data_IF_732234211549
#
_entry.id   IF_732234211549
#
_cell.length_a   1.000
_cell.length_b   1.000
_cell.length_c   1.000
_cell.angle_alpha   90.00
_cell.angle_beta   90.00
_cell.angle_gamma   90.00
#
_symmetry.space_group_name_H-M   'P 1'
#
loop_
_entity.id
_entity.type
_entity.pdbx_description
1 polymer ?
#
# COMPACT_ATOMS: atom_id res chain seq x y z
N UNK A 1 -2.18 39.59 -15.60
CA UNK A 1 -1.51 38.42 -15.35
C UNK A 1 -0.24 38.49 -15.92
N UNK A 2 -0.09 38.91 -17.03
CA UNK A 2 1.62 38.58 -18.09
C UNK A 2 2.11 40.32 -17.37
N UNK A 3 1.92 41.01 -17.23
CA UNK A 3 2.49 42.55 -17.38
C UNK A 3 2.77 42.20 -15.24
N UNK A 4 3.11 40.96 -14.70
CA UNK A 4 3.53 40.87 -12.84
C UNK A 4 4.79 39.83 -12.96
N UNK A 5 5.49 39.89 -14.45
CA UNK A 5 6.49 38.95 -14.65
C UNK A 5 7.99 39.83 -14.75
N UNK A 6 7.74 40.87 -14.69
CA UNK A 6 9.19 42.06 -14.93
C UNK A 6 10.61 42.10 -14.23
N UNK A 7 10.40 41.01 -13.52
CA UNK A 7 11.92 40.82 -12.42
C UNK A 7 11.59 39.65 -11.87
N UNK A 8 12.59 38.53 -12.75
CA UNK A 8 12.10 36.85 -12.09
C UNK A 8 12.50 36.21 -10.70
N UNK A 9 12.91 36.81 -9.98
CA UNK A 9 13.44 37.23 -8.72
C UNK A 9 12.13 37.55 -7.89
N UNK A 10 11.55 38.71 -8.30
CA UNK A 10 10.24 39.28 -7.60
C UNK A 10 8.78 37.59 -7.43
N UNK A 11 8.72 37.39 -8.86
CA UNK A 11 8.11 36.57 -9.04
C UNK A 11 8.21 34.74 -8.64
N UNK A 12 9.51 34.63 -8.36
CA UNK A 12 9.43 33.37 -7.24
C UNK A 12 9.93 33.88 -6.02
N UNK A 13 10.03 34.58 -5.56
CA UNK A 13 9.66 35.08 -3.77
C UNK A 13 8.49 35.32 -3.41
N UNK A 14 7.55 35.57 -4.35
CA UNK A 14 6.12 35.57 -4.21
C UNK A 14 5.60 33.99 -4.30
N UNK A 15 5.83 33.37 -5.13
CA UNK A 15 5.51 32.08 -5.41
C UNK A 15 6.09 31.21 -4.27
N UNK A 16 7.31 31.26 -3.97
CA UNK A 16 8.10 30.81 -2.59
C UNK A 16 7.52 30.83 -1.60
N UNK A 17 6.71 32.06 -1.24
CA UNK A 17 6.13 32.55 0.38
C UNK A 17 4.63 32.07 0.30
N UNK A 18 3.80 31.98 -1.32
CA UNK A 18 2.50 31.36 -1.09
C UNK A 18 2.46 29.90 -1.26
N UNK A 19 3.34 29.23 -1.51
CA UNK A 19 3.77 27.72 -1.56
C UNK A 19 4.09 27.75 -0.54
N UNK A 20 4.98 28.14 0.59
CA UNK A 20 5.34 27.30 1.88
C UNK A 20 4.41 27.96 2.94
N UNK A 21 3.19 29.25 2.88
CA UNK A 21 2.63 29.71 3.60
C UNK A 21 1.39 28.79 3.54
N UNK A 22 0.88 28.00 5.61
CA UNK A 22 -0.11 26.93 5.27
C UNK A 22 -1.44 27.05 4.73
N UNK A 23 -1.64 28.45 4.50
CA UNK A 23 -3.30 28.95 4.07
C UNK A 23 -3.07 28.60 2.52
N UNK A 24 -2.50 29.59 2.23
CA UNK A 24 -1.81 29.96 0.83
C UNK A 24 -1.23 28.77 -0.31
N UNK A 25 -0.77 27.85 0.62
CA UNK A 25 -0.23 26.92 -0.36
C UNK A 25 -1.65 25.46 -0.75
N UNK A 26 -2.89 25.46 0.58
CA UNK A 26 -3.89 24.97 0.19
C UNK A 26 -4.72 25.80 -1.11
N UNK A 27 -4.76 27.14 -1.06
CA UNK A 27 -5.25 28.08 -2.44
C UNK A 27 -4.35 27.46 -3.75
N UNK A 28 -2.86 27.50 -3.46
CA UNK A 28 -2.14 27.13 -4.79
C UNK A 28 -2.83 25.63 -5.17
N UNK A 29 -2.95 24.77 -4.28
CA UNK A 29 -3.62 23.21 -4.58
C UNK A 29 -4.65 23.62 -5.23
N UNK A 30 -5.83 24.27 -4.48
CA UNK A 30 -6.80 24.33 -5.93
C UNK A 30 -6.52 25.14 -7.05
N UNK A 31 -5.39 25.65 -6.64
CA UNK A 31 -5.43 26.80 -8.09
C UNK A 31 -5.09 25.64 -9.53
N UNK A 32 -4.28 24.57 -8.82
CA UNK A 32 -3.41 23.68 -9.92
C UNK A 32 -4.73 22.78 -10.16
N UNK A 33 -5.95 22.38 -9.41
CA UNK A 33 -6.80 21.81 -9.71
C UNK A 33 -7.64 22.07 -10.51
N UNK A 34 -8.14 23.53 -10.78
CA UNK A 34 -8.83 24.44 -11.25
C UNK A 34 -7.87 25.06 -12.73
N UNK A 35 -6.65 24.76 -13.02
CA UNK A 35 -6.14 25.40 -14.16
C UNK A 35 -6.13 24.44 -15.34
N UNK A 36 -6.30 24.84 -16.24
CA UNK A 36 -6.41 24.37 -17.35
C UNK A 36 -4.94 23.85 -17.71
N UNK A 37 -4.49 22.95 -18.35
CA UNK A 37 -3.11 22.62 -19.39
C UNK A 37 -2.19 23.68 -19.56
N UNK A 38 -2.83 24.81 -20.14
CA UNK A 38 -2.08 26.00 -20.45
C UNK A 38 -1.29 26.80 -19.67
N UNK A 39 -1.99 26.90 -18.35
CA UNK A 39 -1.52 27.56 -17.29
C UNK A 39 -0.34 26.76 -16.74
N UNK A 40 -0.62 25.60 -16.70
CA UNK A 40 0.31 24.50 -15.84
C UNK A 40 1.71 24.47 -16.39
N UNK A 41 1.74 24.57 -17.87
CA UNK A 41 2.99 24.63 -18.20
C UNK A 41 4.47 25.68 -17.48
N UNK A 42 3.79 27.15 -17.69
CA UNK A 42 4.14 28.17 -16.86
C UNK A 42 4.62 27.94 -16.50
N UNK A 43 3.88 27.49 -14.87
CA UNK A 43 3.82 27.25 -13.66
C UNK A 43 5.02 26.55 -13.31
N UNK A 44 4.72 25.23 -14.08
CA UNK A 44 6.05 23.86 -13.54
C UNK A 44 7.56 24.68 -14.14
N UNK A 45 7.33 25.06 -15.52
CA UNK A 45 8.74 25.46 -16.10
C UNK A 45 9.31 26.51 -15.47
N UNK A 46 8.93 27.27 -14.74
CA UNK A 46 9.44 28.56 -14.36
C UNK A 46 9.34 28.60 -12.90
N UNK A 47 8.27 28.04 -12.31
CA UNK A 47 8.46 27.76 -10.87
C UNK A 47 8.90 26.92 -9.85
N UNK A 48 7.94 25.71 -10.04
CA UNK A 48 8.01 24.35 -10.07
C UNK A 48 9.41 23.26 -10.14
N UNK A 49 10.05 23.21 -11.62
CA UNK A 49 11.22 22.38 -11.62
C UNK A 49 11.96 23.09 -11.76
N UNK A 50 12.46 24.28 -11.68
CA UNK A 50 13.84 24.76 -11.34
C UNK A 50 14.11 24.82 -9.79
N UNK A 51 12.72 24.99 -9.07
CA UNK A 51 12.84 25.15 -7.87
C UNK A 51 12.51 23.79 -6.68
N UNK A 52 12.53 22.55 -7.36
CA UNK A 52 11.96 21.30 -6.50
C UNK A 52 12.69 20.94 -5.98
N UNK A 53 13.97 21.36 -5.45
CA UNK A 53 14.66 21.26 -4.35
C UNK A 53 13.90 21.56 -2.83
N UNK A 54 13.59 22.99 -2.99
CA UNK A 54 13.18 23.73 -1.92
C UNK A 54 11.69 22.89 -1.49
N UNK A 55 11.13 22.83 -2.58
CA UNK A 55 9.07 22.62 -2.90
C UNK A 55 9.48 20.64 -1.96
N UNK A 56 10.26 20.36 -2.30
CA UNK A 56 10.79 18.74 -1.03
C UNK A 56 10.95 19.02 -0.19
N UNK A 57 11.65 19.95 0.27
CA UNK A 57 12.44 20.41 1.71
C UNK A 57 11.08 21.01 2.46
N UNK A 58 10.05 21.93 1.58
CA UNK A 58 9.52 22.51 2.79
C UNK A 58 8.14 21.89 3.37
N UNK A 59 7.72 21.52 4.48
CA UNK A 59 6.59 20.55 4.85
C UNK A 59 5.01 21.70 4.29
N UNK A 60 5.11 22.43 3.65
CA UNK A 60 3.87 22.96 3.55
C UNK A 60 3.67 22.86 2.22
N UNK A 61 5.05 23.65 0.67
CA UNK A 61 5.38 23.62 -0.57
C UNK A 61 5.03 21.74 -1.04
N UNK A 62 5.35 20.89 -0.31
CA UNK A 62 5.52 19.74 -1.18
C UNK A 62 4.25 19.18 -1.01
N UNK A 63 3.09 20.08 -0.19
CA UNK A 63 1.69 19.60 -0.84
C UNK A 63 1.29 19.84 -2.17
N UNK A 64 2.03 21.22 -2.61
CA UNK A 64 1.84 21.69 -4.36
C UNK A 64 2.45 20.77 -5.03
N UNK A 65 3.18 20.34 -4.34
CA UNK A 65 4.18 18.74 -5.70
C UNK A 65 3.06 18.10 -5.81
N UNK A 66 2.20 17.23 -4.51
CA UNK A 66 1.34 16.58 -4.72
C UNK A 66 -0.01 16.81 -5.25
N UNK A 67 -0.45 18.06 -5.36
CA UNK A 67 -1.57 18.43 -5.77
C UNK A 67 -1.54 18.77 -7.33
N UNK A 68 0.03 18.91 -7.65
CA UNK A 68 0.22 18.28 -9.26
C UNK A 68 0.03 17.13 -9.81
N UNK A 69 0.63 15.85 -9.22
CA UNK A 69 0.59 14.83 -9.48
C UNK A 69 -1.12 14.31 -9.30
N UNK A 70 -1.93 14.56 -8.51
CA UNK A 70 -3.17 14.61 -8.26
C UNK A 70 -3.50 14.94 -9.12
N UNK A 71 -3.94 16.01 -10.28
CA UNK A 71 -5.05 16.96 -10.85
C UNK A 71 -4.14 16.93 -11.98
N UNK A 72 -2.83 17.45 -12.38
CA UNK A 72 -2.31 16.58 -14.01
C UNK A 72 -3.31 16.47 -14.58
N UNK A 73 -3.35 16.32 -16.13
CA UNK A 73 -4.07 15.41 -17.15
C UNK A 73 -3.10 14.87 -17.83
N UNK A 74 -1.90 15.73 -17.88
CA UNK A 74 -1.05 15.96 -19.13
C UNK A 74 0.27 14.97 -18.81
N UNK A 75 -0.04 14.20 -19.55
CA UNK A 75 1.44 13.20 -19.01
C UNK A 75 2.69 13.46 -19.37
N UNK A 76 3.28 14.77 -20.25
CA UNK A 76 4.51 14.79 -20.84
C UNK A 76 4.78 16.35 -19.39
N UNK A 77 3.64 16.74 -18.74
CA UNK A 77 3.86 17.99 -17.98
C UNK A 77 4.16 16.94 -16.58
N UNK A 78 3.73 15.60 -16.23
CA UNK A 78 3.36 14.72 -14.69
C UNK A 78 5.27 14.13 -15.12
N UNK A 79 5.53 14.16 -15.99
CA UNK A 79 7.10 13.51 -16.38
C UNK A 79 7.94 14.50 -16.26
N UNK A 80 7.39 15.63 -16.55
CA UNK A 80 8.80 16.24 -16.56
C UNK A 80 9.10 16.86 -15.10
N UNK A 81 8.48 16.98 -14.71
CA UNK A 81 7.93 17.05 -13.06
C UNK A 81 8.50 16.13 -11.88
N UNK A 82 8.23 14.24 -12.69
CA UNK A 82 9.02 13.37 -12.01
C UNK A 82 10.17 13.04 -12.08
N UNK A 83 10.79 13.52 -13.34
CA UNK A 83 12.25 13.59 -13.68
C UNK A 83 13.14 14.60 -12.79
N UNK A 84 12.53 15.69 -12.67
CA UNK A 84 13.23 16.46 -11.97
C UNK A 84 13.27 16.45 -10.65
N UNK A 85 12.12 15.79 -9.60
CA UNK A 85 11.70 15.38 -8.25
C UNK A 85 12.83 14.20 -8.08
N UNK A 86 12.89 13.42 -9.17
CA UNK A 86 13.53 11.84 -9.58
C UNK A 86 15.45 12.42 -9.50
N UNK A 87 15.45 13.07 -10.07
CA UNK A 87 17.02 13.69 -10.21
C UNK A 87 17.04 14.35 -8.38
N UNK A 88 16.64 15.07 -7.73
CA UNK A 88 17.02 15.81 -6.61
C UNK A 88 16.97 14.27 -5.58
N UNK A 89 15.66 13.21 -5.43
CA UNK A 89 15.51 12.82 -4.26
C UNK A 89 16.52 11.34 -4.15
N UNK A 90 17.15 10.62 -5.72
CA UNK A 90 17.72 10.08 -5.77
C UNK A 90 19.12 10.51 -5.41
N UNK A 91 19.30 11.51 -5.55
CA UNK A 91 20.65 11.94 -4.66
C UNK A 91 20.65 12.80 -3.18
N UNK A 92 19.45 13.18 -2.72
CA UNK A 92 19.55 13.59 -1.07
C UNK A 92 18.94 12.68 -0.85
N UNK A 93 17.87 12.12 -0.59
CA UNK A 93 17.11 11.07 -0.16
C UNK A 93 15.79 11.06 -0.11
N UNK A 94 14.72 11.37 0.56
CA UNK A 94 13.36 11.91 0.73
C UNK A 94 13.53 11.76 2.55
N UNK A 95 12.90 12.54 3.05
CA UNK A 95 12.89 12.49 4.71
C UNK A 95 11.62 11.73 5.12
N UNK A 96 11.55 10.72 5.98
CA UNK A 96 10.63 9.92 6.28
C UNK A 96 8.99 10.72 6.33
N UNK A 97 8.63 12.13 6.51
CA UNK A 97 7.49 12.93 6.60
C UNK A 97 7.32 13.23 4.98
N UNK A 98 7.76 12.90 4.04
CA UNK A 98 7.47 13.44 3.14
C UNK A 98 7.12 11.93 1.89
N UNK A 99 7.02 10.84 2.55
CA UNK A 99 6.07 9.57 1.52
C UNK A 99 5.01 9.83 1.45
N UNK A 100 4.12 10.59 1.33
CA UNK A 100 2.85 11.13 1.06
C UNK A 100 3.20 11.32 -0.52
N UNK A 101 4.18 12.34 -1.10
CA UNK A 101 4.26 12.40 -2.41
C UNK A 101 4.87 11.08 -3.79
N UNK A 102 5.73 9.92 -2.79
CA UNK A 102 6.00 8.82 -3.19
C UNK A 102 4.54 7.87 -3.59
N UNK A 103 3.68 8.36 -2.37
CA UNK A 103 2.61 7.92 -2.76
C UNK A 103 1.68 8.50 -4.01
N UNK A 104 1.83 9.56 -4.11
CA UNK A 104 1.27 10.40 -5.01
C UNK A 104 1.81 10.38 -6.76
N UNK A 105 3.25 10.09 -6.66
CA UNK A 105 3.72 9.93 -8.22
C UNK A 105 3.57 8.22 -8.69
N UNK A 106 3.13 7.41 -7.23
CA UNK A 106 3.40 5.86 -7.78
C UNK A 106 1.83 5.44 -8.08
N UNK A 107 1.24 6.37 -7.46
CA UNK A 107 -0.64 6.33 -7.93
C UNK A 107 -0.92 7.38 -9.09
N UNK A 108 -0.23 8.18 -9.67
CA UNK A 108 -0.36 8.67 -11.04
C UNK A 108 -0.08 7.81 -12.25
N UNK A 109 -1.39 7.69 -12.79
CA UNK A 109 -1.56 6.64 -14.17
C UNK A 109 -0.81 7.77 -15.23
N UNK A 110 -0.52 8.75 -15.04
CA UNK A 110 0.11 9.42 -16.31
C UNK A 110 1.77 8.94 -16.33
N UNK A 111 2.40 8.39 -15.32
CA UNK A 111 3.60 7.89 -15.17
C UNK A 111 3.22 6.60 -15.21
N UNK A 112 4.48 5.87 -16.61
CA UNK A 112 4.83 4.48 -16.63
C UNK A 112 5.18 3.71 -15.32
N UNK A 113 4.47 2.59 -15.08
CA UNK A 113 4.70 2.09 -13.53
C UNK A 113 6.29 1.00 -13.51
N UNK A 114 6.67 1.26 -14.96
CA UNK A 114 8.35 1.12 -15.39
C UNK A 114 9.27 1.80 -14.79
N UNK A 115 8.69 3.13 -14.66
CA UNK A 115 9.46 4.08 -14.18
C UNK A 115 9.29 4.02 -12.63
N UNK A 116 7.95 4.28 -12.33
CA UNK A 116 7.85 4.88 -10.59
C UNK A 116 7.97 3.55 -9.86
N UNK A 117 7.92 2.55 -10.38
CA UNK A 117 8.00 1.29 -9.20
C UNK A 117 10.09 0.64 -8.49
N UNK A 118 10.97 1.25 -9.99
CA UNK A 118 12.26 1.31 -9.13
C UNK A 118 12.21 2.32 -8.57
N UNK A 119 11.92 3.90 -9.02
CA UNK A 119 12.48 4.58 -8.71
C UNK A 119 12.06 4.98 -6.94
N UNK A 120 10.64 3.93 -6.68
CA UNK A 120 10.25 4.29 -5.42
C UNK A 120 10.93 2.93 -4.60
N UNK A 121 11.52 2.15 -4.79
CA UNK A 121 12.29 1.01 -4.28
C UNK A 121 13.65 1.98 -3.78
N UNK A 122 14.08 2.31 -4.87
CA UNK A 122 15.09 3.26 -4.61
C UNK A 122 15.09 4.22 -3.43
N UNK A 123 14.13 4.89 -4.13
CA UNK A 123 13.69 6.17 -3.30
C UNK A 123 13.39 6.00 -1.45
N UNK A 124 12.96 4.56 -1.48
CA UNK A 124 12.58 3.98 0.04
C UNK A 124 14.19 3.75 0.49
N UNK A 125 14.70 2.57 -0.45
CA UNK A 125 16.45 2.90 -0.01
C UNK A 125 17.33 3.42 0.77
N UNK A 126 17.24 4.89 -0.24
CA UNK A 126 18.10 5.85 0.22
C UNK A 126 17.21 6.48 1.56
N UNK A 127 16.42 6.72 1.66
CA UNK A 127 15.18 7.56 2.72
C UNK A 127 15.12 6.58 3.70
N UNK A 128 15.46 5.71 4.28
CA UNK A 128 15.70 4.89 5.17
C UNK A 128 16.61 4.15 5.29
N UNK A 129 17.54 4.60 4.56
CA UNK A 129 19.31 4.04 4.98
C UNK A 129 19.57 2.62 4.41
N UNK A 130 18.82 2.14 4.01
CA UNK A 130 18.59 0.61 4.19
C UNK A 130 20.05 0.21 3.23
N UNK A 131 20.56 -1.44 3.20
CA UNK A 131 21.91 -1.58 2.83
C UNK A 131 21.54 -1.61 1.20
N UNK A 132 22.23 -1.20 0.45
CA UNK A 132 21.93 -1.44 -0.68
C UNK A 132 22.22 -2.82 -1.12
N UNK A 133 23.04 -3.74 -0.72
CA UNK A 133 23.21 -5.20 -1.07
C UNK A 133 22.84 -6.04 0.62
N UNK A 134 22.46 -5.60 1.09
CA UNK A 134 21.56 -6.12 2.54
C UNK A 134 20.15 -6.69 2.44
N UNK A 135 19.91 -7.43 3.71
CA UNK A 135 18.44 -8.20 3.40
C UNK A 135 17.47 -7.31 3.88
N UNK A 136 17.92 -6.34 4.20
CA UNK A 136 16.95 -5.04 4.68
C UNK A 136 15.81 -4.90 3.66
N UNK A 137 15.09 -4.94 5.02
CA UNK A 137 13.32 -5.47 3.83
C UNK A 137 12.01 -4.02 4.04
N UNK A 138 12.42 -3.75 2.41
CA UNK A 138 12.05 -2.04 2.19
C UNK A 138 10.54 -2.15 2.42
N UNK A 139 9.79 -3.34 2.12
CA UNK A 139 8.17 -3.73 2.27
C UNK A 139 7.99 -3.25 4.51
N UNK A 140 8.77 -3.94 4.94
CA UNK A 140 8.47 -3.78 6.37
C UNK A 140 8.87 -2.47 6.95
N UNK A 141 10.00 -1.64 6.05
CA UNK A 141 9.91 0.16 6.34
C UNK A 141 9.26 1.04 5.98
N UNK A 142 8.19 0.72 4.64
CA UNK A 142 7.06 1.18 4.80
C UNK A 142 6.50 0.83 5.02
N UNK A 143 5.91 -0.12 5.85
CA UNK A 143 4.86 -0.47 7.33
C UNK A 143 5.40 -0.20 8.84
N UNK A 144 6.27 0.65 8.92
CA UNK A 144 6.85 0.93 9.81
C UNK A 144 6.36 2.83 9.86
N UNK A 145 5.45 3.28 11.25
CA UNK A 145 5.11 4.85 11.30
C UNK A 145 6.71 5.49 12.11
N UNK A 146 7.52 4.56 12.26
CA UNK A 146 8.44 5.05 12.98
C UNK A 146 9.76 4.58 12.18
N UNK A 147 10.61 5.05 11.46
CA UNK A 147 11.62 4.94 10.87
C UNK A 147 13.12 6.09 11.94
N UNK A 148 13.52 4.84 12.57
CA UNK A 148 14.56 5.37 12.97
C UNK A 148 15.26 5.83 12.95
N UNK A 149 15.02 7.47 13.08
CA UNK A 149 16.02 8.79 12.61
C UNK A 149 17.55 8.40 13.26
N UNK A 150 17.55 8.25 13.77
CA UNK A 150 18.79 7.63 14.77
C UNK A 150 19.48 6.19 14.02
N UNK A 151 20.57 5.95 13.86
CA UNK A 151 22.13 5.10 13.70
C UNK A 151 21.98 4.42 15.13
N UNK A 152 21.29 3.42 15.32
CA UNK A 152 21.00 2.35 16.52
C UNK A 152 20.66 0.99 16.34
N UNK A 153 21.57 0.01 15.74
CA UNK A 153 21.59 -1.15 15.96
C UNK A 153 20.93 -2.39 15.05
N UNK A 154 21.35 -3.55 14.55
CA UNK A 154 20.58 -4.19 13.72
C UNK A 154 19.59 -5.26 14.46
N UNK A 155 19.31 -4.62 15.84
CA UNK A 155 17.93 -5.72 16.61
C UNK A 155 17.26 -5.38 17.42
N UNK A 156 16.29 -4.59 17.24
CA UNK A 156 15.27 -4.19 17.33
C UNK A 156 13.89 -4.62 17.05
N UNK A 157 13.34 -5.56 17.75
CA UNK A 157 11.83 -5.96 17.51
C UNK A 157 10.70 -4.55 17.31
N UNK A 158 10.04 -4.81 15.92
CA UNK A 158 9.27 -4.01 15.21
C UNK A 158 8.63 -3.36 16.49
N UNK A 159 8.61 -3.10 17.26
CA UNK A 159 7.46 -1.95 18.27
C UNK A 159 6.58 -1.43 17.74
N UNK A 160 6.37 -1.08 16.94
CA UNK A 160 5.45 0.07 16.10
C UNK A 160 4.06 -0.24 16.66
N UNK A 161 3.41 0.51 17.44
CA UNK A 161 2.07 0.29 17.96
C UNK A 161 1.19 0.28 16.96
N UNK A 162 1.38 0.69 15.60
CA UNK A 162 0.45 1.66 14.67
C UNK A 162 1.37 1.58 13.26
N UNK A 163 0.74 0.57 12.28
CA UNK A 163 1.13 0.27 10.87
C UNK A 163 1.00 1.90 9.78
N UNK A 164 2.08 2.27 9.37
CA UNK A 164 2.43 3.53 8.74
C UNK A 164 0.56 3.36 7.43
N UNK A 165 -0.48 4.94 7.73
CA UNK A 165 -1.28 4.21 6.69
C UNK A 165 -1.04 4.58 5.29
N UNK A 166 0.02 5.55 4.61
CA UNK A 166 0.67 5.98 3.31
C UNK A 166 1.35 4.76 2.89
N UNK A 167 2.38 4.08 3.95
CA UNK A 167 3.45 3.07 3.36
C UNK A 167 2.11 1.87 3.37
N UNK A 168 1.29 1.31 4.05
CA UNK A 168 0.33 0.90 3.52
C UNK A 168 -0.20 1.24 2.29
N UNK A 169 -0.58 1.73 1.88
CA UNK A 169 -1.54 2.51 0.47
C UNK A 169 -0.48 2.64 -0.48
N UNK A 170 0.70 2.59 -0.28
CA UNK A 170 2.11 2.45 -1.35
C UNK A 170 2.17 0.95 -1.68
N UNK A 171 2.00 -0.02 -0.97
CA UNK A 171 2.11 -1.86 -0.84
C UNK A 171 0.67 -2.37 -1.37
N UNK A 172 -0.09 -1.59 -0.96
CA UNK A 172 -1.60 -1.78 -1.80
C UNK A 172 -1.69 -1.89 -3.37
N UNK A 173 -1.21 -0.11 -3.57
CA UNK A 173 -1.08 -0.04 -4.62
C UNK A 173 0.28 -0.61 -5.47
N UNK A 174 1.42 -1.25 -5.21
CA UNK A 174 2.49 -2.05 -5.74
C UNK A 174 1.63 -3.72 -6.12
N UNK A 175 1.39 -3.86 -4.98
CA UNK A 175 0.62 -5.46 -5.14
C UNK A 175 -0.97 -5.50 -6.08
N UNK A 176 -1.72 -4.68 -6.25
CA UNK A 176 -2.72 -4.57 -6.84
C UNK A 176 -2.41 -4.02 -8.48
N UNK A 177 -1.63 -3.76 -8.99
CA UNK A 177 -1.03 -3.25 -10.46
C UNK A 177 -0.11 -4.21 -10.66
N UNK A 178 0.35 -3.76 -12.39
CA UNK A 178 0.37 -4.94 -13.05
C UNK A 178 2.00 -5.77 -12.23
N UNK A 179 2.35 -6.59 -12.27
CA UNK A 179 3.82 -7.22 -11.63
C UNK A 179 4.98 -6.52 -12.66
N UNK A 180 5.75 -5.94 -11.83
CA UNK A 180 7.07 -5.45 -11.91
C UNK A 180 7.91 -6.23 -11.70
N UNK A 181 9.47 -6.51 -11.79
CA UNK A 181 10.21 -6.78 -11.08
C UNK A 181 10.58 -6.40 -9.26
N UNK A 182 10.71 -4.51 -9.66
CA UNK A 182 10.27 -4.30 -8.30
C UNK A 182 9.57 -4.55 -7.25
N UNK A 183 8.32 -4.63 -8.06
CA UNK A 183 7.04 -4.75 -7.04
C UNK A 183 6.98 -6.25 -6.33
N UNK A 184 7.25 -7.57 -7.50
CA UNK A 184 7.74 -8.62 -7.07
C UNK A 184 8.78 -8.86 -6.03
N UNK A 185 9.76 -8.39 -6.07
CA UNK A 185 10.88 -7.93 -5.05
C UNK A 185 10.17 -7.69 -3.79
N UNK A 186 9.47 -6.62 -3.64
CA UNK A 186 8.95 -5.88 -2.46
C UNK A 186 8.10 -7.33 -1.99
N UNK A 187 7.50 -8.37 -2.40
CA UNK A 187 6.63 -8.92 -2.47
C UNK A 187 7.30 -10.25 -1.70
N UNK A 188 8.32 -10.57 -2.28
CA UNK A 188 8.71 -11.93 -1.84
C UNK A 188 9.30 -10.79 -0.07
N UNK A 189 10.11 -9.67 -0.18
CA UNK A 189 10.20 -9.51 1.13
C UNK A 189 8.78 -9.03 2.01
N UNK A 190 8.14 -8.96 1.71
CA UNK A 190 6.84 -9.00 2.69
C UNK A 190 6.58 -10.12 3.00
N UNK A 191 6.61 -11.35 2.37
CA UNK A 191 6.19 -12.39 2.72
C UNK A 191 7.11 -12.94 3.93
N UNK A 192 8.44 -12.58 4.03
CA UNK A 192 9.47 -12.89 4.72
C UNK A 192 9.38 -11.92 5.72
N UNK A 193 8.41 -11.23 6.05
CA UNK A 193 7.77 -10.47 7.51
C UNK A 193 8.20 -11.06 8.75
N UNK A 194 8.46 -10.92 9.46
CA UNK A 194 8.11 -11.94 11.05
C UNK A 194 6.35 -12.38 10.90
N UNK A 195 6.74 -13.37 11.27
CA UNK A 195 4.89 -14.17 11.51
C UNK A 195 3.88 -13.15 12.32
N UNK A 196 4.53 -12.55 13.77
CA UNK A 196 3.79 -11.87 14.77
C UNK A 196 3.68 -10.60 14.05
N UNK A 197 4.48 -9.93 13.55
CA UNK A 197 3.94 -8.78 12.51
C UNK A 197 2.46 -8.81 11.38
N UNK A 198 3.13 -9.47 10.61
CA UNK A 198 1.70 -10.14 9.83
C UNK A 198 0.70 -10.22 10.39
N UNK A 199 0.07 -11.36 11.72
CA UNK A 199 -0.99 -10.76 12.36
C UNK A 199 -1.10 -9.74 13.13
N UNK A 200 -0.31 -9.03 13.88
CA UNK A 200 -0.66 -7.75 14.11
C UNK A 200 -1.18 -6.96 12.77
N UNK A 201 -0.99 -7.22 11.80
CA UNK A 201 -1.30 -6.54 9.81
C UNK A 201 -2.78 -6.83 10.16
N UNK A 202 -2.74 -8.03 10.04
CA UNK A 202 -4.54 -8.76 9.79
C UNK A 202 -5.30 -7.86 10.59
N UNK A 203 -5.48 -7.52 11.64
CA UNK A 203 -5.75 -7.19 13.02
C UNK A 203 -6.09 -5.19 12.67
N UNK A 204 -4.83 -4.75 11.89
CA UNK A 204 -5.34 -3.09 11.81
C UNK A 204 -6.04 -2.58 11.13
N UNK A 205 -6.44 -1.50 10.68
CA UNK A 205 -7.64 -0.68 9.85
C UNK A 205 -6.55 -0.85 8.55
N UNK A 206 -5.73 -0.30 8.28
CA UNK A 206 -4.64 -0.62 7.08
C UNK A 206 -3.77 -1.14 6.86
N UNK A 207 -3.45 -1.77 7.80
CA UNK A 207 -2.22 -2.88 7.49
C UNK A 207 -3.35 -4.50 6.71
N UNK A 208 -4.54 -4.57 7.26
CA UNK A 208 -5.69 -5.63 6.76
C UNK A 208 -5.54 -5.68 5.44
N UNK A 209 -5.46 -4.53 4.87
CA UNK A 209 -6.03 -3.81 3.23
C UNK A 209 -4.72 -4.29 2.77
N UNK A 210 -3.57 -4.55 3.05
CA UNK A 210 -2.26 -4.39 2.49
C UNK A 210 -2.26 -6.12 2.42
N UNK A 211 -2.82 -7.13 3.41
CA UNK A 211 -3.08 -8.42 3.18
C UNK A 211 -4.49 -8.65 2.75
N UNK A 212 -5.10 -8.58 2.58
CA UNK A 212 -6.47 -8.43 1.68
C UNK A 212 -6.16 -8.22 0.21
N UNK A 213 -4.74 -7.33 -0.34
CA UNK A 213 -4.57 -6.99 -1.63
C UNK A 213 -3.64 -8.37 -1.79
N UNK A 214 -2.45 -8.56 -0.91
CA UNK A 214 -1.72 -9.34 -0.99
C UNK A 214 -2.24 -10.95 -1.39
N UNK A 215 -3.45 -11.19 -0.90
CA UNK A 215 -4.03 -12.44 -1.04
C UNK A 215 -5.08 -12.67 -2.52
N UNK A 216 -5.53 -11.50 -2.41
CA UNK A 216 -6.46 -11.32 -4.09
C UNK A 216 -5.63 -10.82 -5.16
N UNK A 217 -4.19 -10.63 -5.13
CA UNK A 217 -3.69 -10.20 -6.11
C UNK A 217 -3.15 -11.02 -7.17
N UNK A 218 -3.66 -10.79 -8.36
CA UNK A 218 -2.85 -11.29 -9.65
C UNK A 218 -0.87 -11.34 -9.71
N UNK A 219 -1.03 -10.73 -8.64
CA UNK A 219 0.67 -10.22 -9.05
C UNK A 219 1.64 -11.42 -7.96
N UNK A 220 1.26 -11.61 -6.72
CA UNK A 220 1.82 -12.93 -5.78
C UNK A 220 1.87 -13.94 -6.61
N UNK A 221 1.00 -14.74 -7.60
CA UNK A 221 0.84 -16.07 -7.94
C UNK A 221 0.64 -17.16 -7.01
N UNK A 222 -0.04 -18.08 -7.28
CA UNK A 222 -0.42 -19.40 -6.74
C UNK A 222 0.87 -19.85 -5.54
N UNK A 223 1.48 -20.06 -6.00
CA UNK A 223 2.79 -20.84 -5.31
C UNK A 223 2.93 -19.87 -4.34
N UNK A 224 3.18 -18.46 -4.13
CA UNK A 224 3.88 -17.68 -2.81
C UNK A 224 2.54 -16.94 -1.94
N UNK A 225 1.44 -17.45 -2.58
CA UNK A 225 0.72 -17.06 -1.54
C UNK A 225 0.02 -18.51 -0.88
N UNK A 226 0.25 -19.79 -1.89
CA UNK A 226 0.12 -20.89 -0.97
C UNK A 226 1.30 -20.81 0.37
N UNK A 227 2.34 -20.62 -0.05
CA UNK A 227 3.28 -20.47 1.00
C UNK A 227 2.99 -19.58 2.33
N UNK A 228 2.60 -18.51 1.41
CA UNK A 228 2.04 -17.20 2.78
C UNK A 228 1.14 -17.76 3.71
N UNK A 229 0.06 -18.77 2.76
CA UNK A 229 -1.33 -19.57 3.92
C UNK A 229 -0.77 -20.05 4.71
N UNK A 230 0.23 -20.93 4.35
CA UNK A 230 1.19 -22.11 5.17
C UNK A 230 1.76 -21.97 6.41
N UNK A 231 2.49 -20.34 5.67
CA UNK A 231 3.25 -19.64 7.34
C UNK A 231 1.99 -19.23 8.33
N UNK A 232 1.54 -18.49 8.25
CA UNK A 232 0.28 -18.09 8.93
C UNK A 232 -0.42 -18.90 9.76
N UNK A 233 -1.11 -20.04 8.97
CA UNK A 233 -1.82 -21.46 9.56
C UNK A 233 -0.97 -21.86 10.25
N UNK A 234 0.57 -22.54 9.95
CA UNK A 234 1.07 -23.09 10.83
C UNK A 234 1.40 -22.55 12.39
N UNK A 235 1.48 -21.20 12.37
CA UNK A 235 1.65 -20.17 13.35
C UNK A 235 -0.06 -19.88 14.30
N UNK A 236 -0.89 -20.19 13.84
CA UNK A 236 -2.19 -20.90 13.81
C UNK A 236 -2.36 -21.67 15.06
N UNK A 237 -1.94 -22.39 14.61
CA UNK A 237 -2.22 -23.89 15.17
C UNK A 237 -1.10 -24.22 16.30
N UNK A 238 -0.11 -23.15 16.64
CA UNK A 238 0.63 -22.86 17.72
C UNK A 238 0.19 -22.32 18.82
N UNK A 239 -1.32 -22.34 18.70
CA UNK A 239 -1.81 -21.58 19.21
C UNK A 239 -1.44 -20.50 20.73
N UNK A 240 -0.54 -19.92 20.08
CA UNK A 240 -0.16 -18.58 20.93
C UNK A 240 -1.39 -17.32 20.65
N UNK A 241 -1.75 -16.96 22.53
CA UNK A 241 -3.10 -15.69 21.80
C UNK A 241 -2.75 -14.71 20.69
N UNK A 242 -1.52 -13.86 20.25
CA UNK A 242 -1.10 -13.68 19.19
C UNK A 242 -1.51 -13.89 18.25
N UNK A 243 -1.46 -14.75 17.68
CA UNK A 243 -1.78 -15.33 16.08
C UNK A 243 -2.37 -16.46 16.37
N UNK A 244 -3.38 -16.12 15.83
CA UNK A 244 -4.85 -16.96 15.94
C UNK A 244 -5.93 -16.64 14.66
N UNK A 245 -5.90 -16.85 13.33
CA UNK A 245 -7.08 -16.95 12.65
C UNK A 245 -8.13 -17.08 12.84
N UNK A 246 -8.98 -17.49 14.12
CA UNK A 246 -9.77 -17.52 14.48
C UNK A 246 -10.18 -15.87 15.04
N UNK A 247 -8.93 -15.01 15.98
CA UNK A 247 -9.14 -14.00 16.43
C UNK A 247 -9.33 -12.95 15.42
N UNK A 248 -8.73 -13.47 14.06
CA UNK A 248 -8.58 -12.44 12.70
C UNK A 248 -10.22 -12.77 12.38
N UNK A 249 -10.90 -13.64 12.78
CA UNK A 249 -11.89 -13.91 12.37
C UNK A 249 -13.31 -13.38 13.19
N UNK A 250 -12.84 -13.03 14.52
CA UNK A 250 -13.97 -12.17 15.29
C UNK A 250 -13.75 -10.67 15.19
N UNK A 251 -12.42 -9.72 14.71
CA UNK A 251 -11.74 -8.80 14.42
C UNK A 251 -12.43 -7.93 13.35
N UNK A 252 -12.93 -6.59 12.90
CA UNK A 252 -13.73 -6.23 12.14
C UNK A 252 -12.63 -6.26 10.96
N UNK A 253 -11.39 -5.92 10.83
CA UNK A 253 -10.78 -5.88 9.69
C UNK A 253 -10.16 -7.47 9.25
N UNK A 254 -9.46 -8.07 10.35
CA UNK A 254 -9.40 -9.62 10.56
C UNK A 254 -10.65 -10.51 9.43
N UNK A 255 -11.31 -10.00 9.60
CA UNK A 255 -12.49 -11.32 9.17
C UNK A 255 -12.58 -11.08 7.31
N UNK A 256 -12.18 -9.73 6.70
CA UNK A 256 -11.61 -9.10 5.78
C UNK A 256 -10.67 -10.17 5.34
N UNK A 257 -9.57 -9.90 6.00
CA UNK A 257 -8.24 -10.79 5.75
C UNK A 257 -8.53 -12.32 5.66
N UNK A 258 -8.99 -13.03 6.46
CA UNK A 258 -9.89 -14.39 6.50
C UNK A 258 -10.89 -15.06 5.63
N UNK A 259 -11.61 -13.86 4.94
CA UNK A 259 -11.93 -14.27 3.59
C UNK A 259 -10.63 -14.15 2.39
N UNK A 260 -10.35 -12.98 2.23
CA UNK A 260 -9.27 -13.16 1.11
C UNK A 260 -8.51 -14.30 1.00
N UNK A 261 -8.02 -14.76 2.08
CA UNK A 261 -7.25 -15.98 2.29
C UNK A 261 -8.02 -17.22 1.69
N UNK A 262 -9.60 -17.19 2.41
CA UNK A 262 -10.31 -18.28 1.81
C UNK A 262 -10.55 -18.50 0.46
N UNK A 263 -11.01 -17.28 -0.11
CA UNK A 263 -11.22 -17.38 -1.57
C UNK A 263 -9.86 -17.45 -2.41
N UNK A 264 -8.79 -17.47 -2.19
CA UNK A 264 -7.26 -17.36 -2.79
C UNK A 264 -6.64 -18.91 -2.85
N UNK A 265 -6.94 -19.17 -1.74
CA UNK A 265 -6.28 -20.50 -1.33
C UNK A 265 -6.87 -21.77 -2.18
N UNK A 266 -6.20 -22.77 -2.87
CA UNK A 266 -6.95 -23.96 -3.23
C UNK A 266 -7.90 -24.74 -2.63
N UNK A 267 -8.74 -25.71 -3.23
CA UNK A 267 -9.87 -26.35 -2.27
C UNK A 267 -9.05 -27.09 -0.66
N UNK A 268 -8.13 -27.60 -1.06
CA UNK A 268 -7.50 -28.77 0.17
C UNK A 268 -7.00 -27.61 1.08
N UNK A 269 -6.81 -26.44 0.92
CA UNK A 269 -6.12 -25.62 2.12
C UNK A 269 -7.36 -25.03 2.52
N UNK A 270 -8.57 -24.70 1.93
CA UNK A 270 -9.98 -24.33 2.32
C UNK A 270 -10.43 -25.14 3.05
N UNK A 271 -10.31 -26.80 2.46
CA UNK A 271 -10.85 -27.62 3.99
C UNK A 271 -10.39 -27.62 5.47
N UNK A 272 -9.28 -27.09 4.96
CA UNK A 272 -8.33 -27.46 6.62
C UNK A 272 -8.60 -26.27 7.23
N UNK A 273 -8.72 -24.77 6.69
CA UNK A 273 -9.05 -23.93 6.98
C UNK A 273 -10.48 -23.57 7.57
N UNK A 274 -11.39 -24.26 7.08
CA UNK A 274 -12.71 -24.57 7.64
C UNK A 274 -12.77 -25.04 8.54
N UNK A 275 -12.08 -26.47 8.50
CA UNK A 275 -12.04 -27.38 9.88
C UNK A 275 -11.59 -26.60 10.86
N UNK A 276 -10.31 -25.81 10.75
CA UNK A 276 -10.01 -25.00 11.91
C UNK A 276 -11.16 -23.96 12.77
N UNK A 277 -11.59 -23.57 11.53
CA UNK A 277 -12.58 -22.04 11.80
C UNK A 277 -13.69 -23.05 12.61
N UNK A 278 -14.00 -23.80 12.04
CA UNK A 278 -15.27 -24.95 12.68
C UNK A 278 -15.07 -25.16 14.15
N UNK A 279 -13.83 -25.78 14.69
CA UNK A 279 -13.69 -25.76 16.17
C UNK A 279 -13.86 -24.38 17.15
N UNK A 280 -13.70 -23.35 16.56
CA UNK A 280 -14.39 -22.05 17.08
C UNK A 280 -15.54 -21.65 16.87
N UNK A 281 -16.45 -22.20 16.44
CA UNK A 281 -17.90 -21.85 15.42
C UNK A 281 -17.92 -21.10 16.48
N UNK A 282 -18.43 -21.95 17.70
CA UNK A 282 -19.18 -20.97 19.12
C UNK A 282 -18.77 -19.85 19.56
N UNK A 283 -17.01 -19.28 18.94
CA UNK A 283 -16.66 -17.72 19.75
C UNK A 283 -17.47 -17.06 18.43
N UNK A 284 -16.84 -17.86 17.10
CA UNK A 284 -17.67 -17.03 15.76
C UNK A 284 -19.20 -16.32 15.83
N UNK A 285 -19.82 -17.59 16.49
CA UNK A 285 -21.06 -17.11 16.77
C UNK A 285 -21.66 -15.94 17.63
N UNK A 286 -20.91 -15.75 18.58
CA UNK A 286 -21.18 -14.62 19.56
C UNK A 286 -21.72 -13.45 19.24
N UNK A 287 -22.91 -12.91 20.11
CA UNK A 287 -23.60 -11.40 19.41
C UNK A 287 -22.59 -10.42 19.81
N UNK A 288 -22.07 -9.09 18.52
CA UNK A 288 -21.07 -8.37 18.12
C UNK A 288 -20.32 -9.18 17.32
N UNK A 289 -19.76 -10.40 17.43
CA UNK A 289 -18.57 -11.08 16.63
C UNK A 289 -18.37 -10.42 15.66
N UNK A 290 -17.30 -10.28 15.06
CA UNK A 290 -17.33 -10.25 13.29
C UNK A 290 -17.28 -11.39 12.76
N UNK A 291 -17.40 -12.69 13.49
CA UNK A 291 -17.34 -14.24 13.49
C UNK A 291 -18.12 -14.46 12.34
N UNK A 292 -19.72 -14.07 12.38
CA UNK A 292 -20.74 -14.42 11.86
C UNK A 292 -20.42 -13.66 10.31
N UNK A 293 -19.41 -13.02 9.92
CA UNK A 293 -19.12 -12.51 9.06
C UNK A 293 -18.72 -14.12 7.63
N UNK A 294 -17.29 -14.04 8.23
CA UNK A 294 -16.70 -15.60 7.93
C UNK A 294 -17.55 -16.54 7.83
N UNK A 295 -18.31 -17.05 9.10
CA UNK A 295 -19.13 -18.09 8.96
C UNK A 295 -20.02 -18.39 7.33
N UNK A 296 -20.49 -16.97 7.29
CA UNK A 296 -21.39 -17.02 5.74
C UNK A 296 -20.66 -16.74 4.55
N UNK A 297 -19.32 -16.47 4.26
CA UNK A 297 -17.88 -15.97 3.54
C UNK A 297 -18.02 -17.51 3.84
N UNK A 298 -17.64 -18.46 4.49
CA UNK A 298 -16.70 -19.58 4.41
C UNK A 298 -17.71 -20.54 4.18
N UNK A 299 -19.41 -20.28 4.06
CA UNK A 299 -20.24 -21.41 4.42
C UNK A 299 -20.20 -22.38 5.37
N UNK A 300 -19.72 -22.15 6.52
CA UNK A 300 -18.86 -22.73 7.51
C UNK A 300 -20.13 -23.92 8.34
N UNK A 301 -21.72 -23.14 8.13
CA UNK A 301 -22.61 -24.21 8.95
C UNK A 301 -22.96 -25.48 7.39
N UNK A 302 -22.84 -25.18 6.41
CA UNK A 302 -23.13 -26.01 5.71
C UNK A 302 -21.77 -26.90 5.73
N UNK A 303 -20.41 -26.34 5.65
CA UNK A 303 -19.37 -27.51 6.39
C UNK A 303 -19.42 -28.36 7.10
N UNK A 304 -20.29 -28.20 8.54
CA UNK A 304 -20.41 -28.67 9.31
C UNK A 304 -21.92 -30.02 9.28
N UNK A 305 -22.51 -29.07 8.31
CA UNK A 305 -23.29 -30.48 8.43
C UNK A 305 -23.26 -30.91 7.83
N UNK A 306 -22.29 -30.96 6.12
CA UNK A 306 -22.29 -31.90 5.20
C UNK A 306 -21.13 -31.73 4.35
N UNK A 307 -19.87 -32.04 4.58
CA UNK A 307 -18.23 -31.35 4.08
C UNK A 307 -18.75 -31.83 2.08
N UNK A 308 -19.19 -33.07 2.18
CA UNK A 308 -19.27 -33.63 0.89
C UNK A 308 -20.29 -32.44 -0.08
N UNK A 309 -21.39 -31.99 0.79
CA UNK A 309 -22.10 -31.01 -0.05
C UNK A 309 -21.30 -29.33 -0.45
N UNK A 310 -20.78 -29.14 0.96
CA UNK A 310 -20.15 -28.12 0.78
C UNK A 310 -19.20 -27.82 -0.71
N UNK A 311 -18.67 -28.98 -0.42
CA UNK A 311 -17.56 -29.13 -1.32
C UNK A 311 -17.97 -29.38 -3.09
N UNK A 312 -19.00 -29.55 -3.11
CA UNK A 312 -19.85 -29.48 -4.31
C UNK A 312 -20.75 -27.57 -4.39
N UNK A 313 -21.02 -27.07 -3.61
CA UNK A 313 -21.64 -25.81 -3.95
C UNK A 313 -20.67 -24.92 -3.98
N UNK A 314 -19.25 -25.28 -3.58
CA UNK A 314 -17.75 -24.69 -4.12
C UNK A 314 -17.58 -24.62 -5.47
N UNK A 315 -17.42 -25.79 -5.79
CA UNK A 315 -17.24 -26.58 -7.32
C UNK A 315 -18.33 -25.51 -8.15
N UNK A 316 -19.63 -25.81 -7.99
CA UNK A 316 -20.87 -24.80 -8.88
C UNK A 316 -20.42 -23.50 -8.90
N UNK A 317 -20.04 -22.58 -7.37
CA UNK A 317 -20.11 -21.13 -7.73
C UNK A 317 -18.57 -21.50 -8.36
N UNK A 318 -17.42 -21.70 -8.29
CA UNK A 318 -16.01 -21.99 -9.37
C UNK A 318 -16.56 -21.59 -10.98
N UNK A 319 -17.60 -23.07 -10.92
CA UNK A 319 -18.39 -23.01 -12.63
C UNK A 319 -18.70 -21.49 -13.08
N UNK A 320 -19.59 -21.20 -12.00
CA UNK A 320 -20.21 -19.58 -12.32
C UNK A 320 -19.45 -18.96 -12.87
N UNK A 321 -18.36 -18.42 -11.48
CA UNK A 321 -17.36 -17.21 -11.62
C UNK A 321 -16.56 -17.60 -12.96
N UNK A 322 -16.23 -18.78 -13.67
CA UNK A 322 -15.58 -18.67 -15.06
C UNK A 322 -16.43 -18.19 -15.81
N UNK A 323 -17.98 -18.76 -16.09
CA UNK A 323 -18.49 -18.48 -17.57
C UNK A 323 -18.68 -17.23 -17.46
N UNK A 324 -19.49 -16.13 -15.98
CA UNK A 324 -18.94 -14.75 -16.07
C UNK A 324 -17.89 -14.22 -16.63
N UNK A 325 -16.76 -14.35 -16.10
CA UNK A 325 -15.54 -13.63 -16.85
C UNK A 325 -15.18 -13.88 -18.29
N UNK A 326 -16.13 -14.96 -18.75
CA UNK A 326 -15.92 -14.59 -20.43
C UNK A 326 -16.99 -14.14 -21.52
N UNK A 327 -17.42 -13.48 -20.64
CA UNK A 327 -18.68 -12.66 -21.45
C UNK A 327 -18.41 -11.02 -21.49
N UNK A 328 -17.15 -10.59 -20.22
CA UNK A 328 -16.79 -9.68 -20.44
C UNK A 328 -14.83 -9.42 -21.33
#
# INVERSE_FOLDING_TARGET
MADLLDDGKSSWENFKLFSSDRISSRVMETFIYASKKSMLRPLLSLFMVPNVGFLLKNDTANYVLQAFFTHCTSKSLSLDLFNAISSQLLQKGLEPRRIGLLYKIVKSELIPTSLTHPFLVNSIKNSFRLNPDGADNCALALLSSNVPTTRRGPSRHFEAKEFHPIGCAILIHLFSSHPTTDSQILLDQFIEIPISILFRLGMDASGSRVLETVFSSPVIGKKKSERLFKKLFAASLAETEQCSMAKWAENTFGSRVVEAIFLSVPLDQKLILAQYLSDYIKELRKPRSKGQYVIKSCMLDEFILSKSNWIKILAERKKKACASNKLT
#
